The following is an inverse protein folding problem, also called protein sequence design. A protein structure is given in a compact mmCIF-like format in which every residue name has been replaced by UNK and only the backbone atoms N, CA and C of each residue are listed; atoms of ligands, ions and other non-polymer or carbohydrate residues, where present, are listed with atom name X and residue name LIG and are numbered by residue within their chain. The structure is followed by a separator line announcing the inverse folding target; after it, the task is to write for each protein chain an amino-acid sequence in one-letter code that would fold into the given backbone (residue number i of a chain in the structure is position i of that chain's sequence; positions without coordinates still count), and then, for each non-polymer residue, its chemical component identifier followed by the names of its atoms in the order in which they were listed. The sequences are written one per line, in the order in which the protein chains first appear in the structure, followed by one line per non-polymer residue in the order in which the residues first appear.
data_IF_301643025004
#
_entry.id   IF_301643025004
#
_cell.length_a   1.000
_cell.length_b   1.000
_cell.length_c   1.000
_cell.angle_alpha   90.00
_cell.angle_beta   90.00
_cell.angle_gamma   90.00
#
_symmetry.space_group_name_H-M   'P 1'
#
loop_
_entity.id
_entity.type
_entity.pdbx_description
1 polymer ?
#
# COMPACT_ATOMS: atom_id res chain seq x y z
N UNK A 1 -10.49 -4.67 6.04
CA UNK A 1 -8.88 -5.91 6.61
C UNK A 1 -9.98 -7.02 6.33
N UNK A 2 -9.55 -7.82 5.46
CA UNK A 2 -9.65 -9.47 5.16
C UNK A 2 -9.06 -10.76 5.56
N UNK A 3 -7.59 -10.38 5.94
CA UNK A 3 -6.71 -12.03 6.06
C UNK A 3 -6.22 -11.01 7.31
N UNK A 4 -5.36 -12.04 7.83
CA UNK A 4 -4.38 -12.16 9.07
C UNK A 4 -3.13 -12.99 9.11
N UNK A 5 -1.99 -12.36 9.59
CA UNK A 5 -1.27 -13.75 9.85
C UNK A 5 -0.46 -14.12 11.30
N UNK A 6 -0.05 -14.59 12.13
CA UNK A 6 0.60 -14.36 13.29
C UNK A 6 2.13 -14.11 13.31
N UNK A 7 2.88 -13.00 13.38
CA UNK A 7 4.43 -13.23 12.90
C UNK A 7 4.56 -13.93 14.26
N UNK A 8 5.76 -15.26 14.39
CA UNK A 8 6.15 -15.46 15.15
C UNK A 8 7.99 -15.53 15.21
N UNK A 9 8.56 -14.71 15.63
CA UNK A 9 9.86 -15.08 15.65
C UNK A 9 10.90 -16.57 15.65
N UNK A 10 11.72 -16.64 15.46
CA UNK A 10 12.79 -17.87 15.26
C UNK A 10 12.58 -18.44 16.86
N UNK A 11 12.54 -17.73 17.68
CA UNK A 11 12.62 -17.93 19.27
C UNK A 11 11.23 -18.39 19.66
N UNK A 12 10.48 -18.55 18.99
CA UNK A 12 9.23 -19.45 19.39
C UNK A 12 9.41 -20.45 18.62
N UNK A 13 9.64 -20.31 17.09
CA UNK A 13 9.32 -21.27 16.27
C UNK A 13 10.70 -22.69 16.73
N UNK A 14 11.95 -22.41 17.55
CA UNK A 14 12.78 -23.40 17.80
C UNK A 14 12.54 -23.97 19.09
N UNK A 15 11.70 -23.29 20.01
CA UNK A 15 11.27 -23.81 21.14
C UNK A 15 9.78 -24.47 20.88
N UNK A 16 9.50 -25.87 20.89
CA UNK A 16 8.02 -26.73 20.96
C UNK A 16 7.69 -26.59 21.82
N UNK A 17 8.09 -27.25 23.06
CA UNK A 17 7.77 -27.33 24.62
C UNK A 17 7.25 -25.90 24.79
N UNK A 18 7.68 -24.37 24.25
CA UNK A 18 6.69 -23.35 24.33
C UNK A 18 5.75 -22.96 23.11
N UNK A 19 5.81 -23.29 22.08
CA UNK A 19 4.56 -23.65 20.83
C UNK A 19 3.67 -24.74 21.88
N UNK A 20 3.58 -25.78 22.13
CA UNK A 20 2.60 -26.50 22.22
C UNK A 20 1.86 -26.18 23.58
N UNK A 21 2.55 -25.71 24.52
CA UNK A 21 1.90 -24.53 25.44
C UNK A 21 0.74 -23.78 25.29
N UNK A 22 1.27 -22.85 23.78
CA UNK A 22 0.54 -21.74 23.50
C UNK A 22 -0.25 -22.37 21.93
N UNK A 23 -0.74 -23.54 21.80
CA UNK A 23 -1.42 -24.17 20.87
C UNK A 23 -1.10 -23.97 19.70
N UNK A 24 0.13 -23.40 19.64
CA UNK A 24 1.09 -23.48 17.95
C UNK A 24 1.27 -24.75 17.12
N UNK A 25 0.56 -24.97 16.26
CA UNK A 25 0.18 -26.33 15.22
C UNK A 25 2.07 -26.18 14.70
N UNK A 26 2.27 -27.54 15.12
CA UNK A 26 3.65 -28.52 14.59
C UNK A 26 3.87 -27.98 13.44
N UNK A 27 3.18 -27.80 12.32
CA UNK A 27 3.29 -27.50 10.78
C UNK A 27 3.59 -25.99 10.79
N UNK A 28 3.89 -25.30 12.09
CA UNK A 28 3.74 -23.89 12.03
C UNK A 28 5.55 -23.36 12.10
N UNK A 29 6.20 -22.93 10.87
CA UNK A 29 7.39 -22.44 10.97
C UNK A 29 7.75 -21.09 10.98
N UNK A 30 8.91 -20.86 11.10
CA UNK A 30 9.69 -19.53 11.07
C UNK A 30 8.93 -18.98 9.32
N UNK A 31 8.20 -17.62 9.20
CA UNK A 31 7.99 -17.19 8.42
C UNK A 31 8.24 -15.17 8.36
N UNK A 32 8.91 -15.04 7.39
CA UNK A 32 9.40 -13.56 7.08
C UNK A 32 7.96 -12.69 6.91
N UNK A 33 8.07 -11.55 7.26
CA UNK A 33 6.71 -10.88 6.54
C UNK A 33 6.49 -10.60 5.14
N UNK A 34 7.60 -10.82 4.46
CA UNK A 34 7.29 -10.88 2.82
C UNK A 34 6.65 -12.46 2.73
N UNK A 35 6.80 -13.33 3.39
CA UNK A 35 6.09 -14.95 3.11
C UNK A 35 4.87 -14.68 3.35
N UNK A 36 4.78 -14.09 4.99
CA UNK A 36 3.25 -13.94 5.27
C UNK A 36 1.96 -12.92 4.65
N UNK A 37 2.58 -12.30 4.19
CA UNK A 37 2.08 -11.68 3.24
C UNK A 37 1.63 -11.83 1.76
N UNK A 38 2.56 -12.77 1.06
CA UNK A 38 2.66 -13.67 -0.20
C UNK A 38 1.49 -14.53 0.67
N UNK A 39 1.55 -15.53 1.51
CA UNK A 39 0.84 -16.14 2.19
C UNK A 39 -0.87 -15.88 1.99
N UNK A 40 -0.91 -14.45 2.30
CA UNK A 40 -2.38 -13.75 2.72
C UNK A 40 -2.82 -13.59 1.03
N UNK A 41 -1.86 -13.05 0.39
CA UNK A 41 -2.59 -12.43 -0.90
C UNK A 41 -2.45 -14.05 -1.84
N UNK A 42 -2.42 -14.63 -1.42
CA UNK A 42 -2.48 -16.27 -2.31
C UNK A 42 -3.78 -17.04 -1.30
N UNK A 43 -4.17 -16.73 -0.89
CA UNK A 43 -5.21 -17.41 -0.31
C UNK A 43 -6.69 -15.90 -0.67
N UNK A 44 -6.52 -14.97 -0.55
CA UNK A 44 -6.94 -13.81 -1.20
C UNK A 44 -7.51 -13.70 -2.87
N UNK A 45 -6.46 -14.33 -3.63
CA UNK A 45 -6.39 -14.56 -4.76
C UNK A 45 -7.23 -15.86 -5.20
N UNK A 46 -6.71 -16.69 -4.67
CA UNK A 46 -7.38 -18.11 -4.50
C UNK A 46 -8.68 -18.47 -4.27
N UNK A 47 -9.84 -17.28 -3.22
CA UNK A 47 -10.73 -17.31 -2.94
C UNK A 47 -11.57 -16.14 -3.85
N UNK A 48 -10.81 -15.55 -5.10
CA UNK A 48 -11.46 -15.04 -6.26
C UNK A 48 -11.91 -13.47 -5.72
N UNK A 49 -11.25 -13.12 -4.51
CA UNK A 49 -11.03 -11.75 -4.21
C UNK A 49 -10.57 -10.79 -4.90
N UNK A 50 -9.35 -11.45 -5.15
CA UNK A 50 -8.80 -10.50 -6.31
C UNK A 50 -9.46 -10.22 -7.33
N UNK A 51 -9.88 -9.15 -8.01
CA UNK A 51 -10.43 -9.03 -9.47
C UNK A 51 -9.25 -8.42 -10.43
N UNK A 52 -10.02 -8.34 -11.72
CA UNK A 52 -8.95 -7.57 -12.61
C UNK A 52 -9.03 -6.28 -12.75
N UNK A 53 -9.30 -5.38 -11.42
CA UNK A 53 -9.65 -4.02 -11.36
C UNK A 53 -8.66 -4.04 -10.05
N UNK A 54 -8.34 -5.17 -9.16
CA UNK A 54 -7.17 -5.00 -7.87
C UNK A 54 -5.92 -4.64 -7.92
N UNK A 55 -5.40 -4.10 -6.91
CA UNK A 55 -4.08 -3.23 -6.52
C UNK A 55 -3.38 -3.80 -5.55
N UNK A 56 -2.21 -3.93 -5.13
CA UNK A 56 -1.40 -4.04 -4.60
C UNK A 56 -0.61 -2.97 -4.17
N UNK A 57 -0.52 -2.29 -2.98
CA UNK A 57 -0.07 -1.84 -2.45
C UNK A 57 0.94 -1.89 -0.79
N UNK A 58 1.75 -1.69 -0.69
CA UNK A 58 2.62 -2.26 0.19
C UNK A 58 4.21 -1.25 0.78
N UNK A 59 4.44 -1.97 1.99
CA UNK A 59 5.25 -0.98 2.53
C UNK A 59 6.95 -1.58 1.95
N UNK A 60 7.93 -0.59 2.42
CA UNK A 60 9.50 -1.07 1.80
C UNK A 60 9.75 -2.43 1.86
N UNK A 61 9.43 -3.09 2.74
CA UNK A 61 10.29 -4.41 3.18
C UNK A 61 9.65 -5.36 2.02
N UNK A 62 7.78 -5.15 1.47
CA UNK A 62 7.33 -6.00 0.70
C UNK A 62 7.62 -5.63 -0.69
N UNK A 63 8.05 -4.58 -1.23
CA UNK A 63 8.90 -3.47 -2.16
C UNK A 63 10.07 -4.09 -2.46
N UNK A 64 11.05 -4.26 -1.54
CA UNK A 64 12.84 -4.97 -1.47
C UNK A 64 12.35 -5.99 -1.92
N UNK A 65 11.69 -6.97 -1.92
CA UNK A 65 11.69 -8.70 -2.32
C UNK A 65 10.92 -8.34 -3.53
N UNK A 66 12.10 -9.54 -4.07
CA UNK A 66 11.94 -9.91 -5.38
C UNK A 66 10.92 -10.86 -5.88
N UNK A 67 11.02 -12.03 -4.74
CA UNK A 67 9.84 -13.09 -4.98
C UNK A 67 8.90 -12.52 -4.32
N UNK A 68 8.05 -11.69 -3.57
CA UNK A 68 7.04 -11.03 -3.46
C UNK A 68 6.99 -10.28 -5.05
N UNK A 69 7.49 -9.59 -6.02
CA UNK A 69 7.36 -8.73 -7.12
C UNK A 69 6.90 -9.53 -8.33
N UNK A 70 7.74 -10.82 -8.48
CA UNK A 70 8.06 -11.98 -9.01
C UNK A 70 6.78 -12.77 -8.92
N UNK A 71 6.03 -13.03 -7.81
CA UNK A 71 4.77 -13.67 -7.49
C UNK A 71 3.42 -12.76 -7.86
N UNK A 72 3.41 -11.27 -7.59
CA UNK A 72 2.62 -10.22 -8.35
C UNK A 72 2.53 -10.77 -10.23
N UNK A 73 3.48 -10.53 -10.37
CA UNK A 73 3.77 -10.38 -11.41
C UNK A 73 3.53 -11.74 -12.38
N UNK A 74 3.98 -12.83 -12.11
CA UNK A 74 3.29 -14.05 -12.60
C UNK A 74 2.17 -13.33 -12.66
N UNK A 75 1.50 -13.31 -12.09
CA UNK A 75 -0.42 -13.47 -11.51
C UNK A 75 -0.78 -12.04 -12.40
N UNK A 76 -0.18 -11.26 -13.08
CA UNK A 76 -0.77 -10.18 -13.54
C UNK A 76 -1.79 -8.89 -12.99
N UNK A 77 -1.29 -8.85 -11.16
CA UNK A 77 -1.88 -7.82 -10.59
C UNK A 77 -0.64 -7.11 -10.28
N UNK A 78 -1.42 -5.56 -10.67
CA UNK A 78 -0.99 -4.23 -11.38
C UNK A 78 -0.48 -3.55 -9.83
N UNK A 79 0.66 -3.12 -9.47
CA UNK A 79 1.33 -2.69 -7.81
C UNK A 79 1.79 -1.71 -7.93
N UNK A 80 2.07 -0.92 -6.79
CA UNK A 80 2.48 0.40 -6.26
C UNK A 80 3.19 -0.17 -4.70
N UNK A 81 4.46 -0.64 -5.03
CA UNK A 81 5.30 -1.06 -3.65
C UNK A 81 6.30 0.08 -3.31
N UNK A 82 6.19 0.74 -2.10
CA UNK A 82 7.02 1.46 -1.64
C UNK A 82 8.61 1.00 -1.71
N UNK A 83 9.62 1.62 -1.73
CA UNK A 83 11.08 1.78 -1.97
C UNK A 83 12.19 2.71 -1.42
N UNK A 84 13.02 1.97 -1.26
CA UNK A 84 14.15 2.95 -0.58
C UNK A 84 14.40 3.75 -1.63
N UNK A 85 15.24 5.19 -1.37
CA UNK A 85 15.80 6.25 -1.78
C UNK A 85 16.86 5.65 -2.53
N UNK A 86 17.59 4.58 -2.22
CA UNK A 86 18.88 4.24 -2.50
C UNK A 86 18.98 2.98 -2.96
N UNK A 87 17.81 2.35 -3.37
CA UNK A 87 17.44 1.41 -4.20
C UNK A 87 17.96 1.09 -5.66
N UNK A 88 18.70 0.62 -5.60
CA UNK A 88 19.41 0.49 -7.42
C UNK A 88 18.36 -0.24 -8.63
N UNK A 89 17.86 0.92 -9.06
CA UNK A 89 17.18 0.41 -10.06
C UNK A 89 17.68 0.76 -11.37
N UNK A 90 17.47 -0.97 -12.56
CA UNK A 90 17.92 -0.27 -13.84
C UNK A 90 16.77 0.43 -14.92
N UNK A 91 17.58 1.40 -15.00
CA UNK A 91 16.67 2.45 -16.41
C UNK A 91 16.67 1.55 -17.62
N UNK A 92 15.81 2.04 -18.79
CA UNK A 92 15.56 1.75 -19.91
C UNK A 92 16.85 1.77 -20.51
N UNK A 93 17.88 2.59 -20.40
CA UNK A 93 19.41 2.28 -21.62
C UNK A 93 20.55 1.55 -20.72
N UNK A 94 19.64 0.82 -19.65
CA UNK A 94 20.56 -0.41 -19.04
C UNK A 94 21.38 0.16 -17.66
N UNK A 95 21.42 0.78 -17.51
CA UNK A 95 22.24 1.57 -16.72
C UNK A 95 21.39 1.13 -15.06
N UNK A 96 22.39 1.18 -14.24
CA UNK A 96 21.88 1.33 -12.23
C UNK A 96 22.33 2.04 -11.88
N UNK A 97 20.74 2.67 -11.40
CA UNK A 97 21.02 3.98 -10.59
C UNK A 97 20.60 4.39 -9.20
N UNK A 98 21.00 4.73 -8.06
CA UNK A 98 19.81 4.83 -7.05
C UNK A 98 18.74 5.58 -7.43
N UNK A 99 17.35 5.03 -6.80
CA UNK A 99 16.23 5.76 -6.63
C UNK A 99 16.07 7.68 -7.19
N UNK A 100 16.71 7.77 -6.21
CA UNK A 100 17.25 9.26 -5.55
C UNK A 100 17.81 9.98 -6.88
N UNK A 101 18.62 9.69 -7.47
CA UNK A 101 19.36 9.59 -8.47
C UNK A 101 18.43 9.91 -10.18
N UNK A 102 17.43 9.00 -9.86
CA UNK A 102 16.84 9.35 -11.25
C UNK A 102 15.42 9.53 -11.18
N UNK A 103 15.50 9.95 -9.61
CA UNK A 103 14.12 11.09 -9.27
C UNK A 103 15.13 12.59 -9.54
N UNK A 104 16.26 12.98 -8.89
CA UNK A 104 16.48 14.34 -9.44
C UNK A 104 16.65 15.03 -10.97
N UNK A 105 16.80 13.81 -11.64
CA UNK A 105 17.15 13.57 -13.14
C UNK A 105 15.63 13.75 -13.55
N UNK A 106 15.12 13.28 -13.52
CA UNK A 106 13.74 13.04 -14.27
C UNK A 106 12.66 14.74 -13.33
N UNK A 107 12.87 15.06 -12.28
CA UNK A 107 12.71 16.25 -11.84
C UNK A 107 13.53 17.25 -12.07
N UNK A 108 14.31 17.39 -12.75
CA UNK A 108 14.98 18.78 -13.48
C UNK A 108 14.46 19.78 -14.03
N UNK A 109 14.59 20.59 -13.82
CA UNK A 109 14.49 21.52 -14.90
C UNK A 109 14.40 21.40 -16.22
N UNK A 110 13.82 21.31 -17.34
CA UNK A 110 14.14 22.02 -18.83
C UNK A 110 14.59 23.11 -19.04
N UNK A 111 15.90 23.77 -19.29
CA UNK A 111 16.06 25.18 -19.18
C UNK A 111 15.39 25.90 -20.24
N UNK A 112 14.85 24.97 -21.48
CA UNK A 112 14.74 25.59 -22.68
C UNK A 112 13.24 25.63 -22.73
N UNK A 113 12.52 24.73 -22.32
CA UNK A 113 10.65 24.82 -21.92
C UNK A 113 10.45 25.30 -20.04
N UNK A 114 11.94 25.18 -19.66
CA UNK A 114 10.79 26.10 -18.26
C UNK A 114 9.90 24.93 -17.22
N UNK A 115 9.77 23.83 -17.91
CA UNK A 115 9.06 23.26 -17.12
C UNK A 115 10.11 21.86 -16.67
N UNK A 116 9.47 21.63 -15.20
CA UNK A 116 10.31 20.63 -14.50
C UNK A 116 9.67 18.98 -15.00
N UNK A 117 9.75 18.04 -14.29
CA UNK A 117 9.61 17.00 -14.42
C UNK A 117 7.74 16.53 -13.76
N UNK A 118 7.82 17.82 -12.63
CA UNK A 118 6.58 17.70 -11.58
C UNK A 118 5.51 17.55 -12.09
N UNK A 119 4.18 16.91 -11.29
CA UNK A 119 3.10 17.20 -11.49
C UNK A 119 2.60 17.28 -9.79
N UNK A 120 1.51 18.54 -10.03
CA UNK A 120 0.96 18.66 -8.88
C UNK A 120 -0.27 17.88 -8.92
N UNK A 121 -0.77 17.06 -7.75
CA UNK A 121 -1.94 16.12 -7.67
C UNK A 121 -2.61 16.15 -6.01
N UNK A 122 -3.50 15.91 -5.93
CA UNK A 122 -4.35 15.85 -4.92
C UNK A 122 -4.36 14.31 -5.06
N UNK A 123 -4.57 13.60 -3.45
CA UNK A 123 -4.58 11.90 -3.26
C UNK A 123 -6.07 11.78 -3.30
N UNK A 124 -6.87 12.89 -2.32
CA UNK A 124 -8.01 12.75 -2.10
C UNK A 124 -8.41 13.70 -0.51
N UNK A 125 -9.21 13.56 -0.09
CA UNK A 125 -9.77 13.89 1.21
C UNK A 125 -8.73 13.27 2.05
N UNK A 126 -8.12 14.23 3.07
CA UNK A 126 -7.32 13.73 4.27
C UNK A 126 -7.85 14.90 5.55
N UNK A 127 -7.56 14.04 6.61
CA UNK A 127 -8.01 15.09 7.81
C UNK A 127 -7.71 16.46 8.03
N UNK A 128 -7.35 16.79 7.36
CA UNK A 128 -6.98 18.22 7.13
C UNK A 128 -6.81 19.03 5.88
N UNK A 129 -7.86 18.42 5.10
CA UNK A 129 -8.00 18.81 3.86
C UNK A 129 -7.60 17.86 2.73
N UNK A 130 -7.66 18.42 1.58
CA UNK A 130 -6.83 17.80 0.25
C UNK A 130 -5.23 17.73 0.79
N UNK A 131 -5.22 16.11 0.78
CA UNK A 131 -3.99 15.98 0.27
C UNK A 131 -2.86 16.28 -1.03
N UNK A 132 -2.10 16.88 -1.30
CA UNK A 132 -1.56 17.50 -2.16
C UNK A 132 -0.20 17.20 -2.16
N UNK A 133 0.51 16.90 -3.29
CA UNK A 133 2.07 16.54 -3.19
C UNK A 133 2.37 16.67 -4.77
N UNK A 134 3.38 16.94 -4.85
CA UNK A 134 4.37 16.61 -6.03
C UNK A 134 4.33 15.56 -6.29
N UNK A 135 4.38 15.02 -7.71
CA UNK A 135 4.75 13.66 -8.64
C UNK A 135 5.54 13.37 -9.79
N UNK A 136 6.20 12.50 -9.57
CA UNK A 136 7.16 12.69 -10.94
C UNK A 136 6.85 11.00 -11.18
N UNK A 137 7.75 10.41 -12.44
CA UNK A 137 7.35 9.41 -12.86
C UNK A 137 8.70 9.02 -13.70
N UNK A 138 9.50 7.70 -13.56
CA UNK A 138 10.86 7.36 -14.55
C UNK A 138 10.24 6.09 -14.45
N UNK A 139 10.44 5.92 -16.39
CA UNK A 139 10.63 4.67 -16.84
C UNK A 139 11.58 3.68 -16.28
N UNK A 140 11.52 2.53 -16.19
CA UNK A 140 12.39 1.91 -15.49
C UNK A 140 12.63 0.36 -16.44
N UNK A 141 13.58 -0.21 -16.24
CA UNK A 141 14.04 -1.69 -17.47
C UNK A 141 13.05 -2.61 -17.36
N UNK A 142 12.22 -3.00 -18.50
CA UNK A 142 10.64 -3.90 -18.50
C UNK A 142 10.85 -5.29 -18.29
N UNK A 143 12.37 -5.92 -18.65
CA UNK A 143 12.83 -7.12 -18.27
C UNK A 143 11.77 -8.22 -17.38
N UNK A 144 11.40 -9.44 -17.28
CA UNK A 144 10.30 -10.17 -16.82
C UNK A 144 8.70 -9.51 -16.14
N UNK A 145 8.12 -8.27 -17.11
CA UNK A 145 7.22 -8.27 -16.82
C UNK A 145 6.47 -8.90 -17.99
N UNK A 146 4.83 -8.69 -17.79
CA UNK A 146 4.31 -9.30 -18.72
C UNK A 146 4.44 -8.66 -20.08
N UNK A 147 3.65 -9.33 -21.42
CA UNK A 147 4.03 -8.41 -22.79
C UNK A 147 3.04 -7.15 -22.14
N UNK A 148 2.98 -6.34 -22.91
CA UNK A 148 2.15 -4.78 -22.47
C UNK A 148 2.13 -3.84 -21.25
N UNK A 149 2.64 -4.62 -20.66
CA UNK A 149 3.20 -3.54 -18.80
C UNK A 149 4.74 -3.19 -18.99
N UNK A 150 3.91 -2.10 -18.37
CA UNK A 150 5.06 -1.12 -18.11
C UNK A 150 5.70 -0.95 -16.62
N UNK A 151 7.14 -0.27 -16.56
CA UNK A 151 7.85 -0.07 -15.45
C UNK A 151 7.88 0.86 -14.65
N UNK A 152 7.65 1.19 -13.28
CA UNK A 152 8.15 2.38 -13.26
C UNK A 152 8.47 3.06 -11.79
N UNK A 153 9.39 3.94 -11.53
CA UNK A 153 9.99 4.38 -10.35
C UNK A 153 8.92 5.85 -10.04
N UNK A 154 7.60 5.83 -9.23
CA UNK A 154 7.07 6.58 -8.98
C UNK A 154 7.56 7.34 -7.68
N UNK A 155 7.31 8.50 -7.82
CA UNK A 155 8.25 9.72 -6.49
C UNK A 155 7.06 10.57 -6.28
N UNK A 156 7.02 10.47 -4.75
CA UNK A 156 6.31 11.77 -4.29
C UNK A 156 6.75 13.07 -3.51
N UNK A 157 6.84 14.00 -3.64
CA UNK A 157 7.56 15.12 -3.21
C UNK A 157 6.75 15.89 -2.29
N UNK A 158 6.69 16.04 -0.81
CA UNK A 158 5.79 17.69 0.01
C UNK A 158 6.00 18.80 -0.95
N UNK A 159 4.95 19.61 -1.11
CA UNK A 159 4.71 20.54 -1.30
C UNK A 159 5.65 21.90 -1.00
N UNK A 160 5.54 21.62 -0.20
CA UNK A 160 6.51 22.51 1.39
C UNK A 160 7.63 21.78 2.21
N UNK A 161 8.65 21.99 2.49
CA UNK A 161 9.59 21.70 3.64
C UNK A 161 8.51 21.66 5.04
N UNK A 162 8.47 20.44 5.57
CA UNK A 162 7.74 19.90 6.76
C UNK A 162 8.50 21.34 7.73
N UNK A 163 7.89 21.25 8.91
CA UNK A 163 8.45 22.79 10.14
C UNK A 163 9.55 21.85 10.26
N UNK A 164 10.63 23.23 10.79
CA UNK A 164 12.37 23.06 10.67
C UNK A 164 12.79 22.49 9.96
N UNK A 165 12.46 22.00 8.81
CA UNK A 165 13.25 21.26 7.31
C UNK A 165 13.20 22.37 6.35
N UNK A 166 14.78 22.37 6.28
CA UNK A 166 14.91 23.44 4.60
C UNK A 166 14.13 22.37 2.96
N UNK A 167 14.48 20.78 3.58
CA UNK A 167 14.57 20.30 2.12
C UNK A 167 12.94 19.50 2.13
N UNK A 168 12.25 19.44 1.04
CA UNK A 168 11.49 18.73 1.13
C UNK A 168 11.50 16.99 0.93
N UNK A 169 9.99 16.26 1.44
CA UNK A 169 10.75 14.79 1.54
C UNK A 169 10.06 14.55 0.64
N UNK A 170 10.90 13.47 -0.04
CA UNK A 170 10.84 12.05 -0.59
C UNK A 170 10.03 11.09 -0.42
N UNK A 171 9.22 10.36 -0.75
CA UNK A 171 8.67 8.76 -0.91
C UNK A 171 9.13 8.18 -2.29
N UNK A 172 9.48 6.94 -2.73
CA UNK A 172 9.51 6.38 -3.68
C UNK A 172 8.85 5.75 -3.69
N UNK A 173 8.15 4.85 -4.80
CA UNK A 173 7.45 3.29 -5.13
C UNK A 173 8.08 2.85 -6.51
N UNK A 174 8.39 1.63 -6.56
CA UNK A 174 8.44 0.86 -7.57
C UNK A 174 6.94 0.42 -7.67
N UNK A 175 6.59 0.53 -9.40
CA UNK A 175 5.55 0.30 -9.99
C UNK A 175 5.15 -0.53 -10.96
N UNK A 176 4.48 -1.64 -11.48
CA UNK A 176 4.25 -2.33 -12.65
C UNK A 176 2.87 -2.50 -13.23
N UNK A 177 2.47 -2.30 -13.70
CA UNK A 177 1.06 -2.63 -14.31
C UNK A 177 1.03 -2.23 -15.92
N UNK A 178 -0.30 -2.56 -16.37
CA UNK A 178 -0.27 -2.14 -17.83
C UNK A 178 0.24 -1.05 -18.07
N UNK A 179 0.97 -0.67 -19.65
CA UNK A 179 1.90 0.62 -20.25
C UNK A 179 0.90 1.60 -20.15
N UNK A 180 -0.49 1.06 -20.53
CA UNK A 180 -1.70 2.31 -20.60
C UNK A 180 -1.68 2.93 -19.18
N UNK A 181 -1.50 2.40 -18.30
CA UNK A 181 -1.88 2.80 -17.07
C UNK A 181 -1.83 4.32 -16.85
N UNK A 182 -2.81 5.48 -16.54
CA UNK A 182 -2.30 6.63 -16.47
C UNK A 182 -1.38 7.16 -14.80
N UNK A 183 -0.84 8.19 -14.85
CA UNK A 183 -0.17 8.71 -13.84
C UNK A 183 -1.19 8.59 -12.20
N UNK A 184 -2.86 9.22 -12.70
CA UNK A 184 -3.26 9.69 -11.68
C UNK A 184 -3.73 7.66 -10.91
N UNK A 185 -3.86 6.69 -11.08
CA UNK A 185 -3.87 5.89 -11.18
C UNK A 185 -3.21 5.56 -10.13
N UNK A 186 -1.81 5.40 -10.56
CA UNK A 186 -0.51 4.99 -9.59
C UNK A 186 -0.25 6.20 -8.38
N UNK A 187 -0.89 7.28 -8.53
CA UNK A 187 -1.10 8.32 -7.29
C UNK A 187 -2.05 7.88 -6.24
N UNK A 188 -2.97 7.14 -6.62
CA UNK A 188 -4.30 7.07 -6.27
C UNK A 188 -3.83 5.34 -5.51
N UNK A 189 -3.50 4.77 -6.04
CA UNK A 189 -2.66 3.32 -5.36
C UNK A 189 -1.93 3.54 -4.23
N UNK A 190 -0.82 4.86 -4.46
CA UNK A 190 -0.25 5.43 -3.56
C UNK A 190 -0.71 5.77 -2.77
N UNK A 191 -1.80 6.68 -2.60
CA UNK A 191 -2.24 7.50 -1.89
C UNK A 191 -3.25 6.43 -0.65
N UNK A 192 -3.48 4.76 -1.73
CA UNK A 192 -4.39 4.41 -0.25
C UNK A 192 -3.49 3.76 0.66
N UNK A 193 -2.11 3.75 0.62
CA UNK A 193 -1.32 3.30 2.13
C UNK A 193 -1.96 3.82 3.34
N UNK A 194 -2.54 5.03 3.05
CA UNK A 194 -2.60 6.01 4.34
C UNK A 194 -4.45 5.10 4.74
N UNK A 195 -4.92 5.32 4.05
CA UNK A 195 -6.56 4.37 4.41
C UNK A 195 -6.08 2.56 4.99
N UNK A 196 -4.69 2.27 4.54
CA UNK A 196 -4.76 1.23 5.61
C UNK A 196 -4.44 1.78 7.03
N UNK A 197 -3.55 2.23 7.33
CA UNK A 197 -3.07 3.00 8.73
C UNK A 197 -3.99 3.55 9.55
N UNK A 198 -5.18 4.27 8.99
CA UNK A 198 -6.02 4.56 9.06
C UNK A 198 -7.10 3.64 9.35
N UNK A 199 -7.41 2.53 8.97
CA UNK A 199 -8.29 1.54 8.95
C UNK A 199 -7.85 0.61 10.27
N UNK A 200 -6.14 0.49 10.33
CA UNK A 200 -5.57 -0.25 11.38
C UNK A 200 -6.24 0.76 13.07
N UNK A 201 -5.78 2.05 12.95
CA UNK A 201 -5.90 2.28 13.52
C UNK A 201 -7.01 2.66 14.48
N UNK A 202 -8.17 2.73 13.45
CA UNK A 202 -9.73 3.01 13.91
C UNK A 202 -10.14 0.87 14.46
N UNK A 203 -9.45 0.31 13.51
CA UNK A 203 -9.69 -1.62 13.82
C UNK A 203 -9.11 -1.65 15.34
N UNK A 204 -7.94 -0.84 16.16
CA UNK A 204 -7.37 -0.97 17.54
C UNK A 204 -8.33 -0.04 18.02
N UNK A 205 -8.85 1.53 18.16
CA UNK A 205 -9.06 1.88 19.12
C UNK A 205 -11.08 1.50 19.31
N UNK A 206 -11.81 1.11 17.57
CA UNK A 206 -12.74 1.09 18.06
C UNK A 206 -13.48 -0.59 18.12
N UNK A 207 -12.55 -1.42 17.59
CA UNK A 207 -12.82 -2.90 17.53
C UNK A 207 -11.92 -3.57 18.08
N UNK A 208 -10.95 -3.03 19.22
CA UNK A 208 -9.86 -3.76 20.27
C UNK A 208 -9.01 -4.67 19.44
N UNK A 209 -8.62 -4.31 18.28
CA UNK A 209 -7.72 -5.13 17.36
C UNK A 209 -6.34 -5.40 18.38
N UNK A 210 -5.91 -4.71 19.05
CA UNK A 210 -4.69 -4.39 20.12
C UNK A 210 -5.35 -4.74 21.64
N UNK A 211 -6.31 -4.88 21.57
CA UNK A 211 -6.87 -4.73 23.42
C UNK A 211 -7.15 -6.22 23.70
N UNK A 212 -6.02 -7.49 23.39
CA UNK A 212 -5.96 -8.98 24.23
C UNK A 212 -5.15 -9.24 24.64
N UNK A 213 -5.70 -10.24 25.62
CA UNK A 213 -4.80 -10.95 26.27
C UNK A 213 -4.53 -12.25 26.11
N UNK A 214 -4.95 -12.75 25.46
CA UNK A 214 -4.87 -13.98 24.75
C UNK A 214 -3.69 -14.82 24.88
N UNK A 215 -3.30 -15.99 25.07
CA UNK A 215 -2.11 -16.94 25.05
C UNK A 215 -1.52 -17.88 24.31
N UNK A 216 -2.98 -18.10 23.63
CA UNK A 216 -2.97 -19.45 22.71
C UNK A 216 -3.18 -18.85 21.42
N UNK A 217 -2.50 -19.68 20.03
CA UNK A 217 -2.56 -19.81 18.69
C UNK A 217 -3.79 -19.20 18.38
N UNK A 218 -5.09 -20.28 18.81
CA UNK A 218 -6.02 -20.61 18.38
C UNK A 218 -6.84 -19.15 19.01
N UNK A 219 -6.28 -18.53 20.40
CA UNK A 219 -7.62 -17.77 21.10
C UNK A 219 -7.15 -16.27 20.28
N UNK A 220 -5.52 -16.24 19.81
CA UNK A 220 -5.30 -15.11 19.07
C UNK A 220 -6.19 -15.00 17.11
N UNK A 221 -6.17 -16.00 16.99
CA UNK A 221 -7.30 -16.35 15.79
C UNK A 221 -8.53 -15.96 15.69
N UNK A 222 -8.98 -16.63 16.77
CA UNK A 222 -10.38 -16.18 17.19
C UNK A 222 -10.63 -14.67 17.46
N UNK A 223 -9.94 -13.80 18.11
CA UNK A 223 -10.05 -12.51 18.48
C UNK A 223 -9.68 -11.66 17.48
N UNK A 224 -8.63 -11.63 16.76
CA UNK A 224 -8.73 -10.91 15.46
C UNK A 224 -9.56 -11.46 14.66
N UNK A 225 -10.16 -12.50 14.43
CA UNK A 225 -11.30 -12.18 13.41
C UNK A 225 -12.72 -11.59 14.07
N UNK A 226 -12.67 -11.84 14.91
CA UNK A 226 -13.99 -10.90 15.40
C UNK A 226 -14.07 -9.45 15.65
N UNK A 227 -12.16 -8.91 15.85
CA UNK A 227 -12.03 -7.65 15.68
C UNK A 227 -12.02 -7.16 14.35
N UNK A 228 -11.37 -7.84 13.21
CA UNK A 228 -11.55 -7.56 11.65
C UNK A 228 -13.18 -7.40 11.61
N UNK A 229 -13.78 -8.27 11.59
CA UNK A 229 -15.21 -8.64 11.48
C UNK A 229 -16.29 -7.40 12.22
N UNK A 230 -16.10 -6.72 13.65
CA UNK A 230 -16.39 -5.52 13.83
C UNK A 230 -16.09 -4.33 13.07
N UNK A 231 -14.46 -4.16 12.69
CA UNK A 231 -14.11 -3.15 11.59
C UNK A 231 -14.25 -2.83 10.69
N UNK A 232 -14.81 -4.11 10.38
CA UNK A 232 -15.61 -4.12 8.70
C UNK A 232 -16.91 -3.69 9.05
N UNK A 233 -18.17 -4.00 9.95
CA UNK A 233 -18.98 -4.02 10.10
C UNK A 233 -19.37 -1.90 10.38
N UNK A 234 -18.26 -1.74 11.49
CA UNK A 234 -18.58 -0.27 11.69
C UNK A 234 -18.09 0.48 10.31
N UNK A 235 -17.03 -0.20 9.63
CA UNK A 235 -16.82 0.63 8.57
C UNK A 235 -18.06 0.42 7.24
N UNK A 236 -18.84 -0.44 7.12
CA UNK A 236 -20.05 -0.36 6.10
C UNK A 236 -21.12 0.19 6.67
N UNK A 237 -21.82 0.26 8.02
CA UNK A 237 -22.44 0.80 8.69
C UNK A 237 -22.31 2.48 8.40
N UNK A 238 -20.72 3.41 8.66
CA UNK A 238 -20.55 4.50 8.42
C UNK A 238 -21.03 4.95 7.05
N UNK A 239 -20.38 4.32 6.10
CA UNK A 239 -20.53 4.29 4.72
C UNK A 239 -22.06 4.42 4.26
N UNK A 240 -23.04 3.62 5.07
CA UNK A 240 -24.39 3.25 4.50
C UNK A 240 -25.13 4.94 5.15
N UNK A 241 -24.58 5.24 6.61
CA UNK A 241 -25.26 6.19 7.27
C UNK A 241 -24.89 7.75 6.26
N UNK A 242 -23.52 7.95 6.03
CA UNK A 242 -22.72 9.33 5.50
C UNK A 242 -23.84 8.97 3.97
N UNK A 243 -23.96 8.15 3.14
CA UNK A 243 -24.80 8.23 2.02
C UNK A 243 -26.06 8.17 2.13
N UNK A 244 -26.93 8.53 3.16
CA UNK A 244 -27.95 8.06 3.57
C UNK A 244 -28.33 10.16 4.08
N UNK A 245 -27.13 10.53 5.03
CA UNK A 245 -27.13 11.93 4.84
C UNK A 245 -26.92 12.54 3.33
N UNK A 246 -25.79 12.57 2.60
CA UNK A 246 -26.21 13.27 1.96
C UNK A 246 -27.08 13.14 0.40
N UNK A 247 -27.74 12.19 0.64
CA UNK A 247 -29.15 12.30 -0.27
C UNK A 247 -30.26 12.82 0.96
N UNK A 248 -30.09 13.33 2.09
CA UNK A 248 -31.00 14.03 2.90
C UNK A 248 -30.42 15.83 2.81
N UNK A 249 -29.40 15.93 2.07
CA UNK A 249 -28.70 17.41 1.90
C UNK A 249 -29.35 18.34 0.98
N UNK A 250 -29.96 17.50 0.18
CA UNK A 250 -30.25 19.10 -1.26
C UNK A 250 -31.59 19.60 -1.31
N UNK A 251 -31.72 20.83 -0.46
CA UNK A 251 -33.47 21.45 -0.66
C UNK A 251 -32.85 21.70 -2.30
N UNK A 252 -33.93 21.39 -3.21
CA UNK A 252 -34.14 22.01 -4.68
C UNK A 252 -34.22 23.42 -4.25
N UNK A 253 -33.76 24.27 -4.96
CA UNK A 253 -34.08 25.95 -5.02
C UNK A 253 -35.37 25.94 -5.08
N UNK A 254 -36.46 26.50 -4.20
CA UNK A 254 -37.63 26.88 -4.85
C UNK A 254 -37.44 27.63 -6.54
N UNK A 255 -38.44 27.58 -7.46
CA UNK A 255 -38.25 28.27 -8.86
C UNK A 255 -39.27 29.46 -8.65
N UNK A 256 -38.37 30.40 -8.41
CA UNK A 256 -38.88 31.92 -8.92
C UNK A 256 -39.96 31.94 -10.17
N UNK A 257 -40.94 31.97 -9.83
CA UNK A 257 -41.47 32.17 -10.91
C UNK A 257 -41.69 34.02 -11.08
#
# INVERSE_FOLDING_TARGET
MIDRELYLPTSWTEDRERCERADVPDDVEFATKPQLGTAMLARTYAAGALTSGSWVTADEVYGQNPGFRDWLTEREIPFVLATRNDDMLTSPDGNRRPAKALATIAGARDLDTGHDGWERRAIGPGAHGMRVYDWTAVALAIDGLPAGWGHWLLVRRQTEPAEGKTIRELAFYRCAAPANTPLRDLVRVAGARWAIEECFQTAKNEAGLDHYQVRSYRAWHAHITLAMLTAAYLAVTRAAEHAREAEKGDPQPAGAH
#
